data_IF_766505968047
#
_entry.id   IF_766505968047
#
_cell.length_a   1.000
_cell.length_b   1.000
_cell.length_c   1.000
_cell.angle_alpha   90.00
_cell.angle_beta   90.00
_cell.angle_gamma   90.00
#
_symmetry.space_group_name_H-M   'P 1'
#
loop_
_entity.id
_entity.type
_entity.pdbx_description
1 polymer ?
#
# COMPACT_ATOMS: atom_id res chain seq x y z
N UNK A 1 0.71 -9.16 -12.30
CA UNK A 1 0.10 -8.99 -10.83
C UNK A 1 0.81 -8.03 -10.21
N UNK A 2 -0.09 -7.03 -9.76
CA UNK A 2 0.29 -5.80 -8.83
C UNK A 2 0.68 -6.38 -7.35
N UNK A 3 1.75 -6.26 -6.93
CA UNK A 3 2.46 -6.61 -5.85
C UNK A 3 2.43 -5.15 -4.81
N UNK A 4 1.68 -5.24 -4.00
CA UNK A 4 1.75 -3.74 -2.71
C UNK A 4 3.21 -3.89 -2.24
N UNK A 5 3.95 -2.61 -1.50
CA UNK A 5 4.83 -2.93 -1.69
C UNK A 5 4.81 -2.72 0.37
N UNK A 6 4.99 -3.97 1.04
CA UNK A 6 4.70 -3.86 2.23
C UNK A 6 5.44 -3.48 3.36
N UNK A 7 5.38 -2.79 4.60
CA UNK A 7 6.64 -2.87 5.42
C UNK A 7 6.01 -2.78 6.60
N UNK A 8 6.30 -4.21 7.75
CA UNK A 8 6.28 -4.44 8.69
C UNK A 8 6.92 -4.75 10.00
N UNK A 9 6.45 -4.37 11.14
CA UNK A 9 7.38 -3.88 11.88
C UNK A 9 7.07 -2.60 12.87
N UNK A 10 6.60 -1.59 12.18
CA UNK A 10 6.58 0.12 12.33
C UNK A 10 6.53 0.04 13.94
N UNK A 11 6.13 -0.79 14.80
CA UNK A 11 5.80 -0.79 16.07
C UNK A 11 6.32 -2.03 16.55
N UNK A 12 7.73 -1.93 16.98
CA UNK A 12 8.53 -3.49 17.44
C UNK A 12 9.51 -3.19 18.11
N UNK A 13 9.74 -3.19 19.28
CA UNK A 13 11.05 -3.20 20.29
C UNK A 13 10.81 -2.72 21.88
N UNK A 14 10.02 -3.57 22.79
CA UNK A 14 10.65 -3.10 23.86
C UNK A 14 12.26 -3.08 24.65
N UNK A 15 12.85 -3.71 23.72
CA UNK A 15 14.32 -4.08 23.96
C UNK A 15 15.20 -3.09 23.00
N UNK A 16 16.18 -1.79 23.73
CA UNK A 16 16.92 -1.32 23.18
C UNK A 16 18.01 -2.16 21.93
N UNK A 17 18.13 -3.27 21.90
CA UNK A 17 18.58 -3.91 20.76
C UNK A 17 18.07 -4.46 19.41
N UNK A 18 16.30 -4.61 19.88
CA UNK A 18 15.42 -4.91 18.94
C UNK A 18 14.61 -3.21 18.23
N UNK A 19 14.84 -2.28 19.00
CA UNK A 19 14.91 -0.83 18.38
C UNK A 19 16.10 -0.70 17.15
N UNK A 20 17.20 -0.74 17.52
CA UNK A 20 18.31 -0.64 16.61
C UNK A 20 18.14 -1.67 15.26
N UNK A 21 17.97 -2.70 15.58
CA UNK A 21 17.85 -3.33 14.58
C UNK A 21 16.19 -3.09 13.61
N UNK A 22 15.37 -2.28 13.88
CA UNK A 22 14.48 -1.93 13.57
C UNK A 22 14.47 -0.69 12.90
N UNK A 23 15.54 0.55 13.16
CA UNK A 23 15.46 1.63 12.66
C UNK A 23 16.42 1.58 11.23
N UNK A 24 17.50 0.37 12.00
CA UNK A 24 18.23 -0.02 10.26
C UNK A 24 17.65 -0.63 9.15
N UNK A 25 16.70 -1.45 9.61
CA UNK A 25 15.60 -2.28 8.69
C UNK A 25 14.69 -0.80 8.13
N UNK A 26 13.96 0.29 8.71
CA UNK A 26 12.97 0.79 8.70
C UNK A 26 14.02 2.07 7.54
N UNK A 27 15.38 2.46 7.78
CA UNK A 27 16.41 2.81 7.53
C UNK A 27 16.67 2.73 5.58
N UNK A 28 16.87 0.99 5.58
CA UNK A 28 16.93 0.29 4.34
C UNK A 28 15.93 0.61 3.15
N UNK A 29 14.47 0.55 3.99
CA UNK A 29 13.14 0.03 3.42
C UNK A 29 12.70 1.60 2.86
N UNK A 30 13.00 2.74 3.57
CA UNK A 30 13.29 4.02 2.73
C UNK A 30 14.02 4.32 2.16
N UNK A 31 15.65 4.06 2.37
CA UNK A 31 16.31 4.48 0.93
C UNK A 31 15.68 3.39 -0.30
N UNK A 32 15.30 2.37 -0.08
CA UNK A 32 14.83 1.69 -1.16
C UNK A 32 13.46 2.19 -1.56
N UNK A 33 12.72 2.65 -1.00
CA UNK A 33 11.35 3.05 -1.77
C UNK A 33 12.19 4.67 -2.97
N UNK A 34 13.05 5.39 -1.72
CA UNK A 34 13.03 6.38 -2.38
C UNK A 34 13.89 5.90 -3.75
N UNK A 35 14.87 4.87 -3.77
CA UNK A 35 15.58 4.58 -4.98
C UNK A 35 14.52 4.15 -6.11
N UNK A 36 13.42 3.66 -5.60
CA UNK A 36 12.10 2.78 -6.40
C UNK A 36 11.10 4.02 -6.99
N UNK A 37 11.15 5.36 -6.34
CA UNK A 37 10.67 6.24 -6.66
C UNK A 37 11.40 7.29 -8.06
N UNK A 38 12.60 6.74 -8.01
CA UNK A 38 13.22 7.51 -9.08
C UNK A 38 12.62 6.48 -10.83
N UNK A 39 12.09 5.79 -10.28
CA UNK A 39 11.79 4.64 -11.72
C UNK A 39 10.09 5.28 -12.10
N UNK A 40 9.38 6.03 -11.05
CA UNK A 40 7.90 6.44 -11.14
C UNK A 40 7.05 6.03 -12.44
N UNK A 41 7.23 6.67 -13.35
CA UNK A 41 7.27 6.41 -14.74
C UNK A 41 6.92 5.46 -15.29
N UNK A 42 7.94 4.17 -14.45
CA UNK A 42 7.68 2.40 -15.25
C UNK A 42 6.65 2.39 -14.09
N UNK A 43 6.02 2.86 -13.15
CA UNK A 43 5.27 1.98 -12.45
C UNK A 43 3.66 2.00 -13.19
N UNK A 44 2.72 0.70 -12.91
CA UNK A 44 1.52 0.50 -13.53
C UNK A 44 1.10 1.51 -13.05
N UNK A 45 0.12 2.46 -13.95
CA UNK A 45 -1.29 3.22 -13.04
C UNK A 45 -2.39 2.46 -12.55
N UNK A 46 -2.90 2.25 -11.38
CA UNK A 46 -3.93 1.79 -11.17
C UNK A 46 -5.03 3.01 -11.43
N UNK A 47 -5.84 3.00 -11.99
CA UNK A 47 -6.99 3.59 -12.16
C UNK A 47 -7.81 3.66 -10.85
N UNK A 48 -8.53 5.18 -10.22
CA UNK A 48 -9.45 4.98 -9.23
C UNK A 48 -11.11 4.68 -9.80
N UNK A 49 -11.81 3.92 -9.11
CA UNK A 49 -12.92 3.53 -9.32
C UNK A 49 -13.65 5.13 -9.41
N UNK A 50 -14.92 5.45 -10.00
CA UNK A 50 -15.64 6.40 -10.47
C UNK A 50 -16.42 6.44 -9.40
N UNK A 51 -16.96 8.03 -8.91
CA UNK A 51 -18.11 8.00 -8.57
C UNK A 51 -19.55 7.04 -8.40
N UNK A 52 -19.76 6.75 -9.52
CA UNK A 52 -20.64 6.29 -9.67
C UNK A 52 -20.30 4.79 -9.73
N UNK A 53 -19.22 4.32 -9.38
CA UNK A 53 -19.02 2.52 -9.24
C UNK A 53 -19.41 2.51 -7.62
N UNK A 54 -19.40 3.02 -6.85
CA UNK A 54 -20.05 2.90 -5.57
C UNK A 54 -21.36 3.12 -5.17
N UNK A 55 -21.84 2.78 -4.35
CA UNK A 55 -23.37 3.17 -3.29
C UNK A 55 -23.20 3.67 -2.06
N UNK A 56 -23.43 4.70 -2.31
CA UNK A 56 -23.80 5.99 -0.93
C UNK A 56 -22.36 6.21 -0.65
N UNK A 57 -20.93 6.62 -1.59
CA UNK A 57 -19.96 6.55 -1.25
C UNK A 57 -18.81 5.28 -0.63
N UNK A 58 -19.48 4.27 -0.03
CA UNK A 58 -19.12 3.10 0.81
C UNK A 58 -18.60 2.17 0.20
N UNK A 59 -19.15 1.62 -0.66
CA UNK A 59 -18.88 -0.11 -1.37
C UNK A 59 -19.03 -0.10 -3.14
N UNK A 60 -18.48 -1.03 -3.24
CA UNK A 60 -19.02 -1.29 -4.75
C UNK A 60 -19.72 -1.86 -5.09
N UNK A 61 -20.82 -1.01 -5.93
CA UNK A 61 -21.43 -1.67 -7.01
C UNK A 61 -21.87 -2.97 -7.55
N UNK A 62 -22.65 -3.94 -7.19
CA UNK A 62 -22.19 -5.62 -7.54
C UNK A 62 -21.71 -5.31 -9.41
N UNK A 63 -20.40 -5.78 -9.72
CA UNK A 63 -20.15 -5.75 -10.99
C UNK A 63 -18.94 -4.63 -11.44
N UNK A 64 -18.86 -3.90 -10.68
CA UNK A 64 -17.83 -2.46 -10.75
C UNK A 64 -16.48 -3.14 -10.60
N UNK A 65 -15.76 -2.33 -11.54
CA UNK A 65 -14.53 -3.06 -11.75
C UNK A 65 -13.54 -2.58 -9.98
N UNK A 66 -12.56 -3.84 -9.65
CA UNK A 66 -12.02 -3.39 -8.58
C UNK A 66 -10.69 -3.37 -8.26
N UNK A 67 -10.50 -2.14 -8.45
CA UNK A 67 -8.71 -1.71 -8.43
C UNK A 67 -7.93 -1.44 -7.33
N UNK A 68 -8.91 -0.94 -6.60
CA UNK A 68 -7.83 -0.87 -4.78
C UNK A 68 -8.05 -2.57 -4.20
N UNK A 69 -7.18 -3.08 -3.31
CA UNK A 69 -7.05 -4.00 -2.54
C UNK A 69 -8.18 -3.52 -0.96
N UNK A 70 -8.14 -2.34 -0.76
CA UNK A 70 -9.01 -1.50 0.68
C UNK A 70 -10.34 -1.06 -0.08
N UNK A 71 -10.95 -1.48 -1.36
CA UNK A 71 -12.08 -0.99 -1.62
C UNK A 71 -12.74 -2.67 -2.07
N UNK A 72 -14.07 -2.93 -1.90
CA UNK A 72 -15.07 -3.79 -1.74
C UNK A 72 -15.68 -3.89 -2.34
N UNK A 73 -16.71 -4.83 -2.83
CA UNK A 73 -18.01 -4.75 -3.11
C UNK A 73 -19.12 -4.85 -1.26
N UNK A 74 -20.19 -4.90 -1.12
CA UNK A 74 -21.14 -5.55 -0.31
C UNK A 74 -20.35 -6.85 -0.34
N UNK A 75 -20.45 -7.57 0.83
CA UNK A 75 -20.97 -9.18 1.40
C UNK A 75 -21.90 -9.43 1.02
#
# INVERSE_FOLDING_TARGET
>A
MLEPYLIHGVRGGLAPEAGRKQQKYLEQRTLDYQARLTRWAQWPSIPFNQEQDFIDGQSLRPGAPTYSPFVRHIP
#
